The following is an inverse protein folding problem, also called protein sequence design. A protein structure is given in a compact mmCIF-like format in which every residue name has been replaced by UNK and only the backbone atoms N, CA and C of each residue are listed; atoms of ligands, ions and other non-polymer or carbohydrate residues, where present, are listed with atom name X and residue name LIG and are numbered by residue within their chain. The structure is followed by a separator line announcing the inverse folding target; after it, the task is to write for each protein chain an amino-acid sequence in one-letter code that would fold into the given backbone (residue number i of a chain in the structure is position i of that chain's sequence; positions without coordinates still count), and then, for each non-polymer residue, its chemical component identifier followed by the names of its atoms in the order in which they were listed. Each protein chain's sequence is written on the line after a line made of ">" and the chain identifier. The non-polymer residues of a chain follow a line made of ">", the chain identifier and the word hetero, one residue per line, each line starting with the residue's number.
data_IF_623600237694
#
_entry.id   IF_623600237694
#
_cell.length_a   1.000
_cell.length_b   1.000
_cell.length_c   1.000
_cell.angle_alpha   90.00
_cell.angle_beta   90.00
_cell.angle_gamma   90.00
#
_symmetry.space_group_name_H-M   'P 1'
#
loop_
_entity.id
_entity.type
_entity.pdbx_description
1 polymer ?
#
# COMPACT_ATOMS: atom_id res chain seq x y z
N UNK A 1 6.92 8.35 -23.62
CA UNK A 1 6.01 8.17 -22.18
C UNK A 1 5.06 6.58 -23.07
N UNK A 2 4.93 5.58 -22.57
CA UNK A 2 4.19 4.36 -23.17
C UNK A 2 2.80 4.84 -22.92
N UNK A 3 1.83 4.97 -23.65
CA UNK A 3 0.22 5.15 -23.45
C UNK A 3 -0.30 3.90 -22.50
N UNK A 4 0.43 2.94 -22.36
CA UNK A 4 0.31 1.17 -21.88
C UNK A 4 -0.49 1.84 -20.39
N UNK A 5 0.30 2.72 -19.65
CA UNK A 5 0.31 3.15 -18.29
C UNK A 5 -1.09 3.87 -18.00
N UNK A 6 -2.39 3.69 -17.58
CA UNK A 6 -3.33 4.57 -17.40
C UNK A 6 -3.34 4.86 -15.82
N UNK A 7 -2.48 4.67 -15.14
CA UNK A 7 -2.17 5.55 -13.68
C UNK A 7 -1.22 5.84 -13.63
N UNK A 8 -0.25 6.55 -14.77
CA UNK A 8 0.59 7.35 -14.74
C UNK A 8 1.00 8.70 -13.72
N UNK A 9 -0.20 9.35 -14.32
CA UNK A 9 -0.86 10.46 -13.14
C UNK A 9 -0.72 10.18 -11.92
N UNK A 10 -0.99 9.14 -11.45
CA UNK A 10 -0.88 8.77 -9.66
C UNK A 10 0.16 8.17 -9.11
N UNK A 11 1.07 7.59 -10.15
CA UNK A 11 2.40 6.79 -9.75
C UNK A 11 3.25 8.30 -9.56
N UNK A 12 3.51 8.85 -8.30
CA UNK A 12 3.97 10.08 -8.10
C UNK A 12 5.55 9.44 -6.89
N UNK A 13 5.94 8.00 -7.38
CA UNK A 13 7.19 7.57 -6.18
C UNK A 13 8.49 8.28 -6.56
N UNK A 14 8.62 8.95 -7.76
CA UNK A 14 10.19 9.44 -7.97
C UNK A 14 9.81 10.55 -6.72
N UNK A 15 9.28 11.50 -6.50
CA UNK A 15 8.98 12.11 -5.38
C UNK A 15 9.15 11.73 -3.77
N UNK A 16 8.81 10.92 -3.77
CA UNK A 16 9.03 9.71 -2.08
C UNK A 16 10.00 9.46 -1.66
N UNK A 17 11.33 9.50 -2.99
CA UNK A 17 12.53 8.71 -2.79
C UNK A 17 13.87 9.79 -1.72
N UNK A 18 13.49 11.08 -1.92
CA UNK A 18 14.41 12.03 -0.83
C UNK A 18 13.28 12.00 0.80
N UNK A 19 12.96 11.32 0.89
CA UNK A 19 12.40 11.40 2.49
C UNK A 19 12.93 10.10 3.21
N UNK A 20 13.83 10.38 4.32
CA UNK A 20 14.22 9.57 5.42
C UNK A 20 13.59 8.73 5.97
N UNK A 21 13.90 7.55 5.71
CA UNK A 21 12.97 6.15 6.80
C UNK A 21 13.30 6.64 8.03
N UNK A 22 12.42 6.37 8.30
CA UNK A 22 12.00 6.19 10.15
C UNK A 22 11.44 5.43 10.64
N UNK A 23 11.44 4.85 11.89
CA UNK A 23 11.01 3.61 12.44
C UNK A 23 10.16 3.06 12.15
N UNK A 24 8.71 3.53 12.41
CA UNK A 24 7.19 3.32 12.27
C UNK A 24 6.49 3.96 10.81
N UNK A 25 6.16 2.89 10.44
CA UNK A 25 5.65 3.05 9.23
C UNK A 25 4.18 2.10 8.92
N UNK A 26 3.20 2.69 8.11
CA UNK A 26 1.73 2.10 8.23
C UNK A 26 1.84 2.17 6.71
N UNK A 27 0.70 0.73 6.29
CA UNK A 27 0.01 0.63 5.66
C UNK A 27 -1.33 0.70 5.54
N UNK A 28 -1.70 0.84 4.48
CA UNK A 28 -3.45 1.29 4.55
C UNK A 28 -3.73 1.75 2.75
N UNK A 29 -4.97 2.69 3.21
CA UNK A 29 -5.54 2.91 1.82
C UNK A 29 -5.51 4.33 1.77
N UNK A 30 -5.92 4.99 0.82
CA UNK A 30 -5.91 6.47 0.22
C UNK A 30 -7.13 6.44 -1.09
N UNK A 31 -7.35 7.60 -0.92
CA UNK A 31 -8.18 8.03 -1.96
C UNK A 31 -7.69 9.55 -2.52
N UNK A 32 -7.40 9.24 -3.55
CA UNK A 32 -7.16 10.85 -4.54
C UNK A 32 -8.82 11.15 -4.93
N UNK A 33 -9.39 12.11 -4.31
CA UNK A 33 -10.90 12.55 -5.54
C UNK A 33 -10.83 12.66 -6.34
N UNK A 34 -11.32 12.66 -7.34
CA UNK A 34 -11.52 12.47 -8.97
C UNK A 34 -12.95 12.52 -9.57
N UNK A 35 -12.99 13.63 -9.96
CA UNK A 35 -14.89 13.78 -10.36
C UNK A 35 -14.80 13.62 -11.98
N UNK A 36 -13.74 13.81 -12.72
CA UNK A 36 -14.00 13.34 -14.04
C UNK A 36 -14.17 12.26 -14.98
N UNK A 37 -14.14 12.17 -15.95
CA UNK A 37 -14.70 10.71 -16.39
C UNK A 37 -13.14 9.69 -16.73
N UNK A 38 -12.78 9.36 -16.22
CA UNK A 38 -11.80 8.42 -15.97
C UNK A 38 -12.31 6.79 -16.15
N UNK A 39 -12.02 5.87 -16.77
CA UNK A 39 -12.23 4.71 -16.46
C UNK A 39 -11.66 3.55 -15.71
N UNK A 40 -10.48 4.02 -14.68
CA UNK A 40 -9.94 3.44 -13.56
C UNK A 40 -10.74 3.57 -12.34
N UNK A 41 -11.47 5.26 -12.07
CA UNK A 41 -11.97 5.96 -11.00
C UNK A 41 -12.88 4.88 -10.00
N UNK A 42 -12.85 5.12 -8.91
CA UNK A 42 -13.75 3.81 -8.69
C UNK A 42 -14.71 4.99 -7.57
N UNK A 43 -15.77 4.19 -7.47
CA UNK A 43 -16.67 4.96 -6.53
C UNK A 43 -16.52 3.51 -5.00
N UNK A 44 -16.82 4.06 -4.30
CA UNK A 44 -16.40 3.82 -2.79
C UNK A 44 -17.45 4.22 -1.72
N UNK A 45 -18.56 3.18 -1.38
CA UNK A 45 -19.60 3.51 -0.56
C UNK A 45 -19.48 3.86 0.49
N UNK A 46 -19.93 4.79 1.62
CA UNK A 46 -19.91 4.65 2.88
C UNK A 46 -18.03 5.53 3.09
N UNK A 47 -17.98 6.06 2.28
CA UNK A 47 -16.35 6.56 2.68
C UNK A 47 -17.11 8.49 1.76
N UNK A 48 -16.29 9.06 3.33
CA UNK A 48 -16.82 10.77 3.08
C UNK A 48 -16.08 11.39 1.19
N UNK A 49 -15.05 10.49 0.54
CA UNK A 49 -14.88 10.88 -0.55
C UNK A 49 -15.28 10.12 -1.24
N UNK A 50 -16.46 9.62 -2.15
CA UNK A 50 -17.21 8.58 -2.56
C UNK A 50 -16.48 8.21 -4.33
N UNK A 51 -15.93 9.56 -4.89
CA UNK A 51 -15.32 9.11 -6.44
C UNK A 51 -13.64 9.50 -6.16
N UNK A 52 -12.88 8.52 -6.46
CA UNK A 52 -11.01 8.64 -6.84
C UNK A 52 -10.88 7.79 -7.03
N UNK A 53 -9.45 7.80 -7.53
CA UNK A 53 -8.33 6.68 -7.50
C UNK A 53 -7.90 6.16 -5.99
N UNK A 54 -8.21 4.72 -5.91
CA UNK A 54 -7.64 3.93 -4.97
C UNK A 54 -6.44 4.04 -4.89
N UNK A 55 -5.56 4.11 -3.58
CA UNK A 55 -4.01 3.57 -3.61
C UNK A 55 -3.72 3.04 -2.69
N UNK A 56 -2.94 1.69 -2.28
CA UNK A 56 -2.10 1.46 -1.45
C UNK A 56 -1.18 2.39 -0.94
N UNK A 57 -0.93 2.41 -0.23
CA UNK A 57 0.04 3.79 0.52
C UNK A 57 0.75 2.97 1.57
N UNK A 58 1.98 3.23 1.73
CA UNK A 58 3.07 2.82 2.47
C UNK A 58 3.34 4.58 3.66
N UNK A 59 3.21 4.64 4.26
CA UNK A 59 3.70 6.46 5.11
C UNK A 59 4.39 6.07 6.12
N UNK A 60 5.02 7.11 6.57
CA UNK A 60 5.72 6.81 7.95
C UNK A 60 4.20 7.33 8.63
N UNK A 61 4.92 7.35 10.15
CA UNK A 61 4.14 8.04 11.47
C UNK A 61 4.10 9.38 11.41
N UNK A 62 4.59 9.93 10.99
CA UNK A 62 4.27 11.31 10.67
C UNK A 62 3.74 11.95 9.08
N UNK A 63 3.02 10.64 8.46
CA UNK A 63 1.93 10.52 7.35
C UNK A 63 2.59 11.28 6.36
N UNK A 64 3.69 11.12 5.60
CA UNK A 64 4.65 11.72 4.74
C UNK A 64 4.59 9.61 4.08
N UNK A 65 4.67 10.15 2.53
CA UNK A 65 4.38 9.03 2.11
C UNK A 65 5.59 8.12 1.62
N UNK A 66 6.04 7.03 1.83
CA UNK A 66 7.18 6.38 1.12
C UNK A 66 7.15 5.82 -0.41
N UNK A 67 5.49 4.99 -0.42
CA UNK A 67 5.30 4.52 -1.68
C UNK A 67 3.97 3.96 -1.98
N UNK A 68 3.33 4.42 -2.90
CA UNK A 68 2.07 4.08 -3.41
C UNK A 68 2.19 3.42 -5.04
N UNK A 69 1.19 2.66 -4.94
CA UNK A 69 0.49 1.97 -5.92
C UNK A 69 -0.82 1.98 -5.73
N UNK A 70 -1.13 2.11 -6.81
CA UNK A 70 -2.43 2.25 -7.39
C UNK A 70 -3.72 0.98 -7.17
N UNK A 71 -4.73 0.76 -6.58
CA UNK A 71 -5.38 -0.22 -6.39
C UNK A 71 -6.46 -0.51 -7.43
N UNK A 72 -5.18 -1.46 -8.65
CA UNK A 72 -5.52 -1.83 -9.96
C UNK A 72 -6.33 -2.90 -10.57
N UNK A 73 -6.31 -4.31 -9.38
CA UNK A 73 -6.05 -5.49 -9.90
C UNK A 73 -5.08 -5.88 -10.71
N UNK A 74 -5.20 -6.39 -11.92
CA UNK A 74 -4.35 -6.73 -12.97
C UNK A 74 -3.33 -5.86 -13.53
N UNK A 75 -3.61 -4.47 -13.78
CA UNK A 75 -2.16 -3.37 -13.75
C UNK A 75 -1.50 -3.20 -12.34
N UNK A 76 -1.53 -3.48 -11.52
CA UNK A 76 -1.15 -3.35 -9.80
C UNK A 76 0.68 -3.98 -10.22
N UNK A 77 1.65 -3.02 -9.77
CA UNK A 77 3.11 -3.85 -9.80
C UNK A 77 3.72 -4.11 -8.73
N UNK A 78 2.85 -4.66 -7.92
CA UNK A 78 3.38 -5.57 -6.40
C UNK A 78 3.37 -6.78 -7.22
N UNK A 79 4.30 -7.93 -6.53
CA UNK A 79 4.90 -9.22 -6.41
C UNK A 79 3.40 -9.91 -5.68
N UNK A 80 2.85 -10.53 -6.67
CA UNK A 80 1.88 -11.59 -6.08
C UNK A 80 3.05 -12.72 -5.08
N UNK A 81 1.94 -12.93 -4.20
CA UNK A 81 2.48 -13.54 -2.85
C UNK A 81 1.87 -15.13 -2.72
N UNK A 82 2.51 -15.76 -1.98
CA UNK A 82 1.70 -16.84 -0.98
C UNK A 82 0.96 -16.31 0.11
N UNK A 83 0.77 -15.19 0.75
CA UNK A 83 0.25 -14.26 1.77
C UNK A 83 -0.69 -14.19 1.20
N UNK A 84 -1.33 -14.31 0.14
CA UNK A 84 -2.62 -13.42 -0.39
C UNK A 84 -2.64 -11.76 -0.93
N UNK A 85 -3.48 -11.42 -1.14
CA UNK A 85 -3.39 -9.46 -1.71
C UNK A 85 -3.00 -8.52 -0.48
N UNK A 86 -3.52 -8.76 0.31
CA UNK A 86 -3.00 -8.36 1.65
C UNK A 86 -1.72 -8.23 1.99
N UNK A 87 -0.88 -9.69 2.09
CA UNK A 87 0.45 -9.63 2.56
C UNK A 87 1.55 -9.46 0.87
N UNK A 88 0.93 -9.51 -0.36
CA UNK A 88 1.70 -8.55 -1.76
C UNK A 88 1.35 -7.40 -1.44
N UNK A 89 0.28 -6.82 -0.56
CA UNK A 89 0.25 -5.13 -0.87
C UNK A 89 1.70 -5.23 -0.06
N UNK A 90 1.79 -5.58 1.31
CA UNK A 90 2.65 -4.98 2.18
C UNK A 90 3.98 -5.07 1.85
N UNK A 91 4.38 -6.58 1.57
CA UNK A 91 5.28 -7.06 1.17
C UNK A 91 6.04 -5.98 -0.06
N UNK A 92 5.39 -6.35 -0.79
CA UNK A 92 5.83 -5.27 -2.18
C UNK A 92 5.65 -4.11 -2.03
N UNK A 93 4.80 -3.29 -1.24
CA UNK A 93 5.55 -1.90 -0.94
C UNK A 93 6.66 -1.66 0.15
N UNK A 94 6.78 -2.59 1.22
CA UNK A 94 7.84 -2.22 1.92
C UNK A 94 8.85 -2.62 1.04
N UNK A 95 9.42 -3.46 0.21
CA UNK A 95 9.72 -3.82 -0.74
C UNK A 95 10.14 -2.56 -1.82
N UNK A 96 9.79 -2.08 -2.54
CA UNK A 96 9.75 -1.04 -3.80
C UNK A 96 10.14 0.51 -2.78
N UNK A 97 9.65 0.09 -1.31
CA UNK A 97 10.33 1.60 -0.78
C UNK A 97 11.78 1.15 -0.20
N UNK A 98 12.33 -0.44 -0.26
CA UNK A 98 13.38 -0.22 -0.04
C UNK A 98 13.71 -0.28 1.86
N UNK A 99 12.32 -0.57 2.51
CA UNK A 99 12.97 -0.33 3.86
C UNK A 99 13.33 -1.23 4.57
N UNK A 100 14.59 -0.15 5.60
CA UNK A 100 15.22 -1.66 6.13
C UNK A 100 15.28 -2.51 7.59
N UNK A 101 15.88 -3.45 7.64
CA UNK A 101 15.43 -4.09 8.60
C UNK A 101 15.20 -3.19 10.18
N UNK A 102 14.65 -3.89 10.99
CA UNK A 102 13.85 -3.23 11.84
C UNK A 102 13.11 -2.10 12.21
N UNK A 103 12.16 -1.81 10.82
CA UNK A 103 11.44 -0.78 10.55
C UNK A 103 9.79 -1.42 11.02
N UNK A 104 9.34 -0.80 11.82
CA UNK A 104 7.77 -1.68 12.64
C UNK A 104 6.84 -1.45 11.51
N UNK A 105 6.21 -1.99 11.16
CA UNK A 105 5.26 -2.32 9.77
C UNK A 105 3.36 -2.55 11.47
N UNK A 106 3.13 -1.51 10.51
CA UNK A 106 1.79 -1.56 11.15
C UNK A 106 0.40 -1.53 9.85
N UNK A 107 -0.68 -2.49 10.20
CA UNK A 107 -1.81 -2.40 9.18
C UNK A 107 -2.65 -3.00 9.59
N UNK A 108 -4.19 -2.86 9.29
CA UNK A 108 -5.53 -3.24 9.39
C UNK A 108 -5.70 -4.67 8.96
N UNK A 109 -6.63 -5.03 9.18
CA UNK A 109 -7.23 -6.54 9.04
C UNK A 109 -7.36 -7.18 7.85
N UNK A 110 -7.96 -5.50 7.03
CA UNK A 110 -7.67 -6.46 5.47
C UNK A 110 -6.00 -6.84 4.95
N UNK A 111 -5.51 -6.31 5.51
CA UNK A 111 -3.38 -7.21 5.07
C UNK A 111 -3.33 -7.85 6.15
N UNK A 112 -3.69 -7.93 7.28
CA UNK A 112 -2.96 -8.81 8.55
C UNK A 112 -3.45 -10.89 8.30
N UNK A 113 -2.61 -11.61 7.98
CA UNK A 113 -2.58 -12.94 8.35
C UNK A 113 -1.41 -13.03 9.17
N UNK A 114 -2.07 -14.74 9.79
CA UNK A 114 -0.67 -14.94 10.65
C UNK A 114 0.64 -15.29 9.81
N UNK A 115 0.83 -16.14 8.91
CA UNK A 115 1.71 -16.28 7.92
C UNK A 115 2.40 -15.31 7.64
N UNK A 116 1.67 -14.00 7.25
CA UNK A 116 2.26 -13.17 7.00
C UNK A 116 3.18 -12.18 8.30
N UNK A 117 2.77 -12.27 9.63
CA UNK A 117 3.27 -12.03 10.10
C UNK A 117 4.79 -12.41 10.87
N UNK A 118 4.78 -14.07 10.33
CA UNK A 118 6.00 -14.39 10.68
C UNK A 118 6.55 -14.28 9.70
N UNK A 119 6.10 -14.30 8.19
CA UNK A 119 7.24 -13.60 6.92
C UNK A 119 7.78 -12.70 7.86
N UNK A 120 7.46 -11.28 8.30
CA UNK A 120 7.60 -10.23 8.42
C UNK A 120 8.75 -10.03 9.27
N UNK A 121 8.87 -10.87 10.06
CA UNK A 121 9.72 -11.54 11.34
C UNK A 121 11.21 -11.97 10.61
N UNK A 122 10.95 -13.03 10.07
CA UNK A 122 11.81 -13.56 9.36
C UNK A 122 12.81 -12.62 8.94
N UNK A 123 12.12 -11.56 7.69
CA UNK A 123 12.54 -10.82 7.56
C UNK A 123 13.13 -9.13 8.07
N UNK A 124 12.90 -9.26 9.07
CA UNK A 124 13.67 -8.61 10.05
C UNK A 124 13.35 -7.14 10.31
N UNK A 125 11.67 -7.21 10.10
CA UNK A 125 10.57 -6.46 10.38
C UNK A 125 9.84 -6.17 11.84
N UNK A 126 9.41 -5.39 12.53
CA UNK A 126 8.42 -5.38 13.75
C UNK A 126 7.24 -5.21 13.01
N UNK A 127 6.17 -5.89 13.16
CA UNK A 127 4.60 -5.85 12.89
C UNK A 127 3.35 -5.68 13.81
N UNK A 128 2.60 -5.06 13.37
CA UNK A 128 1.63 -5.41 14.35
C UNK A 128 0.34 -5.29 13.23
N UNK A 129 -0.35 -6.02 13.32
CA UNK A 129 -1.73 -5.93 12.79
C UNK A 129 -3.28 -6.42 13.52
N UNK A 130 -4.13 -5.80 12.77
CA UNK A 130 -5.28 -6.39 13.75
C UNK A 130 -5.73 -7.66 12.55
N UNK A 131 -6.71 -8.90 13.32
CA UNK A 131 -6.99 -9.94 12.75
C UNK A 131 -8.41 -9.92 12.97
N UNK A 132 -9.43 -10.51 12.11
CA UNK A 132 -10.48 -10.43 12.09
C UNK A 132 -10.65 -11.90 12.97
N UNK A 133 -11.85 -12.19 13.61
CA UNK A 133 -12.09 -13.46 14.22
C UNK A 133 -12.62 -14.76 13.25
N UNK A 134 -13.15 -13.98 12.03
CA UNK A 134 -13.15 -15.43 11.23
C UNK A 134 -12.05 -15.44 9.88
N UNK A 135 -11.03 -14.98 10.48
CA UNK A 135 -9.46 -15.59 9.06
C UNK A 135 -9.03 -16.25 9.84
#
# INVERSE_FOLDING_TARGET
>A
MDGSDTFYKVRLNDAFKQIDIVEHCSVDESIIPYYGHHGTKKFIKGKPIRFGFKLWCLANSGGLLYHVEPHCGSSTRLPETTYGKGGSVVLGLAQHANLPKGVKLYFDNLFSSVGLLDELTRLGYGRTGSLRENR
#
